data_IF_834479737165
#
_entry.id   IF_834479737165
#
_cell.length_a   1.000
_cell.length_b   1.000
_cell.length_c   1.000
_cell.angle_alpha   90.00
_cell.angle_beta   90.00
_cell.angle_gamma   90.00
#
_symmetry.space_group_name_H-M   'P 1'
#
loop_
_entity.id
_entity.type
_entity.pdbx_description
1 polymer ?
#
# COMPACT_ATOMS: atom_id res chain seq x y z
N UNK A 1 -6.81 -12.57 25.59
CA UNK A 1 -5.75 -12.68 24.51
C UNK A 1 -6.77 -12.35 23.33
N UNK A 2 -5.68 -12.15 22.07
CA UNK A 2 -6.21 -11.62 20.69
C UNK A 2 -4.63 -12.40 20.27
N UNK A 3 -5.40 -14.05 19.28
CA UNK A 3 -5.03 -14.81 18.24
C UNK A 3 -4.97 -14.05 17.26
N UNK A 4 -3.76 -14.22 16.02
CA UNK A 4 -4.20 -13.98 14.91
C UNK A 4 -3.51 -15.33 13.90
N UNK A 5 -3.79 -15.59 13.30
CA UNK A 5 -3.44 -17.08 12.38
C UNK A 5 -3.26 -16.47 10.94
N UNK A 6 -2.21 -16.84 10.45
CA UNK A 6 -1.50 -17.04 8.87
C UNK A 6 -1.86 -18.02 8.30
N UNK A 7 -1.99 -18.76 7.27
CA UNK A 7 -1.83 -19.65 6.65
C UNK A 7 -0.14 -19.51 5.52
N UNK A 8 0.24 -18.32 5.52
CA UNK A 8 1.48 -18.56 5.07
C UNK A 8 2.49 -18.79 5.94
N UNK A 9 4.47 -18.90 5.49
CA UNK A 9 4.97 -19.10 6.58
C UNK A 9 5.64 -18.17 7.36
N UNK A 10 4.80 -17.13 6.89
CA UNK A 10 5.30 -15.86 7.15
C UNK A 10 4.49 -14.66 6.70
N UNK A 11 4.44 -13.83 7.71
CA UNK A 11 3.19 -13.13 7.60
C UNK A 11 3.47 -11.83 5.81
N UNK A 12 2.61 -12.13 5.19
CA UNK A 12 2.64 -11.09 4.11
C UNK A 12 3.18 -12.40 3.15
N UNK A 13 3.30 -13.20 3.40
CA UNK A 13 4.39 -13.77 1.87
C UNK A 13 2.84 -14.69 1.21
N UNK A 14 1.88 -14.63 1.72
CA UNK A 14 0.73 -14.52 0.28
C UNK A 14 -0.14 -13.61 -0.24
N UNK A 15 0.79 -12.26 0.38
CA UNK A 15 0.24 -10.77 -0.27
C UNK A 15 0.62 -10.62 -1.85
N UNK A 16 -0.06 -10.45 -2.36
CA UNK A 16 0.42 -10.16 -3.89
C UNK A 16 -0.75 -8.55 -4.64
N UNK A 17 -0.10 -7.56 -4.55
CA UNK A 17 -0.51 -6.44 -5.16
C UNK A 17 0.56 -5.63 -5.69
N UNK A 18 0.05 -4.64 -6.97
CA UNK A 18 0.94 -3.81 -7.15
C UNK A 18 0.91 -2.94 -6.37
N UNK A 19 -0.24 -2.54 -5.64
CA UNK A 19 -0.53 -1.44 -4.43
C UNK A 19 -0.08 -0.02 -4.51
N UNK A 20 -0.64 0.61 -5.05
CA UNK A 20 -0.64 2.07 -4.59
C UNK A 20 -1.32 2.13 -3.45
N UNK A 21 -1.50 2.74 -2.44
CA UNK A 21 -1.57 2.99 -0.95
C UNK A 21 -1.87 4.44 -0.81
N UNK A 22 -3.04 4.65 0.28
CA UNK A 22 -3.64 6.39 0.69
C UNK A 22 -2.86 5.76 2.06
N UNK A 23 -2.30 6.61 2.54
CA UNK A 23 -1.92 6.46 3.84
C UNK A 23 -2.23 7.02 4.96
N UNK A 24 -4.10 7.52 4.39
CA UNK A 24 -5.14 7.85 5.75
C UNK A 24 -4.77 6.95 7.07
N UNK A 25 -5.56 5.96 6.76
CA UNK A 25 -6.12 4.86 7.39
C UNK A 25 -4.83 4.21 8.45
N UNK A 26 -3.46 3.94 7.23
CA UNK A 26 -2.22 3.67 8.24
C UNK A 26 -2.03 5.17 9.56
N UNK A 27 -2.28 6.15 9.39
CA UNK A 27 -2.13 7.49 9.76
C UNK A 27 -2.68 7.46 11.16
N UNK A 28 -4.04 7.50 10.98
CA UNK A 28 -4.96 6.88 12.08
C UNK A 28 -4.62 5.60 12.38
N UNK A 29 -4.50 4.75 12.74
CA UNK A 29 -3.97 3.80 12.92
C UNK A 29 -2.56 3.75 14.01
N UNK A 30 -1.43 4.06 13.38
CA UNK A 30 -0.29 4.26 13.53
C UNK A 30 -0.03 5.92 13.26
N UNK A 31 0.00 6.93 13.96
CA UNK A 31 0.31 8.00 13.39
C UNK A 31 1.54 8.64 13.10
N UNK A 32 2.69 7.55 14.03
CA UNK A 32 3.98 7.80 14.04
C UNK A 32 4.81 6.97 13.15
N UNK A 33 4.34 6.49 12.14
CA UNK A 33 4.69 4.95 10.81
C UNK A 33 5.55 5.52 10.42
N UNK A 34 6.08 6.65 9.88
CA UNK A 34 7.61 7.42 9.25
C UNK A 34 8.23 6.60 10.43
N UNK A 35 8.48 7.31 11.67
CA UNK A 35 9.65 7.25 12.84
C UNK A 35 9.90 5.65 13.08
N UNK A 36 8.35 5.04 12.92
CA UNK A 36 8.62 3.54 12.90
C UNK A 36 8.92 2.59 11.67
N UNK A 37 9.50 3.48 10.76
CA UNK A 37 9.91 2.60 10.16
C UNK A 37 9.22 1.95 8.91
N UNK A 38 7.92 2.44 8.31
CA UNK A 38 6.86 1.62 7.74
C UNK A 38 7.46 1.55 6.02
N UNK A 39 7.06 1.08 5.65
CA UNK A 39 8.21 0.65 4.10
C UNK A 39 6.88 1.56 3.14
N UNK A 40 6.96 2.60 3.49
CA UNK A 40 5.94 3.45 2.39
C UNK A 40 7.02 4.17 1.80
N UNK A 41 8.21 4.56 0.90
CA UNK A 41 9.39 5.01 0.45
C UNK A 41 9.32 5.90 -0.80
N UNK A 42 8.28 5.37 -1.55
CA UNK A 42 8.13 6.02 -2.49
C UNK A 42 6.70 6.57 -2.96
N UNK A 43 6.46 7.79 -2.65
CA UNK A 43 5.80 8.67 -3.01
C UNK A 43 5.00 8.95 -4.71
N UNK A 44 3.65 8.22 -4.95
CA UNK A 44 3.52 8.56 -6.72
C UNK A 44 3.70 10.20 -6.62
N UNK A 45 4.35 10.59 -8.33
CA UNK A 45 4.95 11.72 -8.93
C UNK A 45 4.08 12.06 -9.61
N UNK A 46 3.31 11.11 -10.05
CA UNK A 46 2.61 11.34 -11.87
C UNK A 46 1.80 9.79 -11.77
N UNK A 47 0.40 10.44 -12.29
CA UNK A 47 -0.34 9.21 -12.74
C UNK A 47 -0.98 9.24 -14.52
N UNK A 48 -1.00 7.78 -14.73
CA UNK A 48 -1.02 7.82 -16.14
C UNK A 48 -2.24 6.91 -16.06
N UNK A 49 -3.38 7.32 -17.14
CA UNK A 49 -4.37 6.17 -17.72
C UNK A 49 -4.08 6.21 -19.10
N UNK A 50 -4.08 4.98 -19.56
CA UNK A 50 -3.69 4.95 -21.11
C UNK A 50 -4.40 3.69 -21.58
N UNK A 51 -5.19 4.41 -22.83
CA UNK A 51 -6.04 3.77 -23.83
C UNK A 51 -5.50 2.65 -24.60
N UNK A 52 -5.63 1.26 -24.60
CA UNK A 52 -4.83 0.51 -25.18
C UNK A 52 -5.28 0.39 -26.74
N UNK A 53 -4.58 0.33 -27.83
CA UNK A 53 -4.94 -0.39 -28.72
C UNK A 53 -4.22 -1.91 -29.50
N UNK A 54 -4.25 -2.42 -30.16
CA UNK A 54 -2.97 -3.39 -30.88
C UNK A 54 -1.90 -2.76 -30.70
N UNK A 55 -1.75 -1.80 -31.61
CA UNK A 55 -0.81 -1.48 -32.18
C UNK A 55 0.03 0.14 -31.93
N UNK A 56 -0.83 0.85 -30.15
CA UNK A 56 -0.13 2.20 -29.79
C UNK A 56 -0.84 2.07 -28.31
N UNK A 57 -0.11 3.21 -27.81
CA UNK A 57 -1.83 3.80 -26.70
C UNK A 57 -1.79 5.51 -26.70
N UNK A 58 -3.06 5.48 -26.25
CA UNK A 58 -3.08 7.68 -25.54
C UNK A 58 -3.48 7.55 -24.42
N UNK A 59 -2.54 8.33 -24.00
CA UNK A 59 -3.14 9.23 -22.67
C UNK A 59 -4.09 9.49 -22.66
N UNK A 60 -5.35 9.37 -21.26
CA UNK A 60 -6.33 10.41 -21.03
C UNK A 60 -5.64 11.38 -20.63
N UNK A 61 -6.45 12.61 -20.75
CA UNK A 61 -5.99 13.95 -20.18
C UNK A 61 -5.71 13.71 -18.68
N UNK A 62 -5.36 14.17 -17.76
CA UNK A 62 -5.20 14.13 -16.39
C UNK A 62 -6.45 14.99 -15.40
N UNK A 63 -6.38 16.26 -16.58
CA UNK A 63 -7.72 17.10 -15.87
C UNK A 63 -8.69 16.48 -16.14
N UNK A 64 -9.02 15.72 -16.66
CA UNK A 64 -10.21 14.68 -16.72
C UNK A 64 -10.50 13.25 -16.51
N UNK A 65 -9.80 13.07 -15.41
CA UNK A 65 -9.03 11.57 -15.03
C UNK A 65 -10.58 11.92 -13.55
N UNK A 66 -11.11 10.58 -13.55
CA UNK A 66 -11.76 10.62 -11.83
C UNK A 66 -11.22 10.70 -10.68
N UNK A 67 -11.51 11.46 -9.70
CA UNK A 67 -10.86 11.59 -7.93
C UNK A 67 -10.35 10.30 -8.16
N UNK A 68 -11.11 8.99 -7.90
CA UNK A 68 -10.50 8.02 -7.61
C UNK A 68 -9.33 7.34 -8.59
N UNK A 69 -8.63 8.02 -9.49
CA UNK A 69 -7.92 7.62 -10.26
C UNK A 69 -7.07 8.82 -10.18
N UNK A 70 -6.95 9.68 -9.42
CA UNK A 70 -5.54 10.66 -8.67
C UNK A 70 -5.17 10.02 -7.52
N UNK A 71 -3.58 10.06 -7.54
CA UNK A 71 -3.06 9.78 -6.65
C UNK A 71 -1.84 10.41 -5.92
N UNK A 72 -2.08 11.95 -5.67
CA UNK A 72 -1.70 12.79 -4.94
C UNK A 72 -1.44 12.45 -3.63
N UNK A 73 -0.13 12.25 -3.05
CA UNK A 73 0.01 11.89 -1.50
C UNK A 73 -0.07 10.45 -1.60
N UNK A 74 -0.48 9.64 -2.28
CA UNK A 74 -0.54 7.82 -2.30
C UNK A 74 1.44 7.59 -2.19
N UNK A 75 1.28 6.26 -1.62
CA UNK A 75 2.83 5.71 -2.43
C UNK A 75 2.25 4.15 -2.79
N UNK A 76 3.48 4.25 -3.83
CA UNK A 76 3.62 3.16 -4.24
C UNK A 76 4.66 1.74 -3.31
N UNK A 77 4.17 0.21 -2.79
CA UNK A 77 4.32 0.02 -1.89
C UNK A 77 4.14 -1.18 -2.13
N UNK A 78 5.33 -2.12 -1.88
CA UNK A 78 5.42 -3.84 -1.87
C UNK A 78 4.27 -3.98 -0.54
N UNK A 79 3.20 -4.92 -1.03
CA UNK A 79 2.01 -4.72 -0.17
C UNK A 79 2.77 -5.71 1.01
N UNK A 80 3.53 -7.05 0.72
CA UNK A 80 3.73 -7.65 1.50
C UNK A 80 4.84 -7.49 2.28
N UNK A 81 5.50 -6.34 2.31
CA UNK A 81 6.39 -5.84 3.30
C UNK A 81 5.56 -4.68 4.55
N UNK A 82 4.63 -4.57 3.87
CA UNK A 82 3.81 -3.35 4.38
C UNK A 82 3.14 -4.14 5.57
N UNK A 83 2.51 -5.70 5.23
CA UNK A 83 2.32 -6.53 6.01
C UNK A 83 2.85 -7.05 6.68
N UNK A 84 4.14 -7.64 6.69
CA UNK A 84 4.83 -7.97 7.12
C UNK A 84 5.51 -7.12 8.90
N UNK A 85 5.74 -5.70 7.99
CA UNK A 85 5.96 -4.70 9.30
C UNK A 85 4.86 -4.43 10.28
N UNK A 86 3.07 -4.53 9.74
CA UNK A 86 2.00 -4.74 10.31
C UNK A 86 2.33 -5.96 11.56
N UNK A 87 2.58 -6.94 11.24
CA UNK A 87 2.58 -8.51 11.57
C UNK A 87 3.53 -7.82 13.19
N UNK A 88 4.66 -7.39 12.58
CA UNK A 88 6.08 -6.70 13.87
C UNK A 88 5.07 -5.68 14.50
N UNK A 89 4.40 -4.48 14.85
CA UNK A 89 3.94 -3.72 15.18
C UNK A 89 2.94 -4.38 15.92
N UNK A 90 2.01 -5.67 15.32
CA UNK A 90 0.89 -5.93 16.29
C UNK A 90 1.49 -7.04 17.41
N UNK A 91 2.69 -8.06 16.96
CA UNK A 91 3.41 -8.70 18.12
C UNK A 91 3.89 -7.79 19.41
N UNK A 92 4.79 -6.60 18.87
CA UNK A 92 5.28 -5.78 19.99
C UNK A 92 3.73 -5.23 20.67
N UNK A 93 2.80 -5.24 20.17
CA UNK A 93 1.52 -4.86 21.17
C UNK A 93 1.21 -6.35 21.59
N UNK A 94 1.42 -7.10 21.48
CA UNK A 94 1.08 -8.50 22.46
C UNK A 94 -0.15 -9.51 21.75
N UNK A 95 -0.42 -9.39 20.63
CA UNK A 95 -0.98 -10.03 20.06
C UNK A 95 -0.19 -11.42 19.51
N UNK A 96 -0.53 -12.64 19.54
CA UNK A 96 -0.23 -13.36 19.74
C UNK A 96 -0.64 -13.86 17.90
N UNK A 97 0.25 -13.76 16.96
CA UNK A 97 0.90 -13.97 15.92
C UNK A 97 0.83 -15.21 15.18
#
# INVERSE_FOLDING_TARGET
SVCLIEKAAEIGAHILSGAVMDPQALTELIPDWKERGAPLKTAVTEDKVLFLTETGARQAPNGLLPDCLVNHGNYIVRLGNVVKWLGEQAEALGVEV
#
